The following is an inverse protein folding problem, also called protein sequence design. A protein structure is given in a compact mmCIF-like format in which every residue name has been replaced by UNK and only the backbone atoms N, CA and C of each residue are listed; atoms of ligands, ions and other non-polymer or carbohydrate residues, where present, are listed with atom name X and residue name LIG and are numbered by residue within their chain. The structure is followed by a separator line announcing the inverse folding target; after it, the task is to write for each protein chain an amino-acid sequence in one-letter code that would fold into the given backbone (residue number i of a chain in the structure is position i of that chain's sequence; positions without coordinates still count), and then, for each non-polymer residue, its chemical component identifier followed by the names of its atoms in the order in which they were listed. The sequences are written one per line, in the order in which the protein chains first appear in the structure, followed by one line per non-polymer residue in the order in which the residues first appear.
data_IF_785538741000
#
_entry.id   IF_785538741000
#
_cell.length_a   1.000
_cell.length_b   1.000
_cell.length_c   1.000
_cell.angle_alpha   90.00
_cell.angle_beta   90.00
_cell.angle_gamma   90.00
#
_symmetry.space_group_name_H-M   'P 1'
#
loop_
_entity.id
_entity.type
_entity.pdbx_description
1 polymer ?
#
# COMPACT_ATOMS: atom_id res chain seq x y z
N UNK A 1 52.36 -56.63 14.14
CA UNK A 1 52.13 -56.27 12.53
C UNK A 1 51.74 -55.47 11.96
N UNK A 2 51.82 -55.32 10.41
CA UNK A 2 51.72 -54.04 10.18
C UNK A 2 50.08 -53.79 9.46
N UNK A 3 49.91 -52.46 8.62
CA UNK A 3 50.65 -52.39 7.26
C UNK A 3 49.90 -50.75 6.82
N UNK A 4 50.66 -50.09 6.19
CA UNK A 4 50.98 -49.01 5.40
C UNK A 4 50.01 -48.36 5.11
N UNK A 5 49.38 -47.06 4.34
CA UNK A 5 49.92 -46.43 3.50
C UNK A 5 49.48 -45.03 3.88
N UNK A 6 50.00 -43.57 2.95
CA UNK A 6 51.31 -43.54 2.82
C UNK A 6 51.79 -41.96 2.62
N UNK A 7 52.43 -41.73 1.69
CA UNK A 7 53.19 -39.63 2.08
C UNK A 7 53.34 -39.48 1.07
N UNK A 8 52.80 -37.95 1.04
CA UNK A 8 53.15 -36.92 0.08
C UNK A 8 53.73 -35.51 0.10
N UNK A 9 55.03 -35.81 0.79
CA UNK A 9 55.66 -34.22 0.23
C UNK A 9 56.14 -33.56 -0.76
N UNK A 10 56.13 -32.33 -1.15
CA UNK A 10 56.88 -32.22 -1.97
C UNK A 10 56.92 -30.43 -2.16
N UNK A 11 58.15 -29.90 -2.51
CA UNK A 11 58.26 -28.47 -2.45
C UNK A 11 58.53 -28.05 -3.50
N UNK A 12 58.12 -26.82 -3.79
CA UNK A 12 59.11 -25.59 -4.89
C UNK A 12 59.07 -24.35 -4.41
N UNK A 13 59.93 -23.45 -4.10
CA UNK A 13 60.09 -22.47 -4.93
C UNK A 13 59.59 -20.90 -4.53
N UNK A 14 60.47 -19.91 -4.61
CA UNK A 14 60.29 -18.60 -4.40
C UNK A 14 60.55 -17.69 -5.80
N UNK A 15 59.30 -16.51 -6.04
CA UNK A 15 59.18 -15.79 -7.00
C UNK A 15 58.85 -14.35 -6.42
N UNK A 16 59.98 -13.75 -6.13
CA UNK A 16 59.38 -11.97 -5.98
C UNK A 16 58.81 -11.12 -6.61
N UNK A 17 57.91 -10.66 -6.82
CA UNK A 17 57.48 -9.93 -7.35
C UNK A 17 56.56 -8.48 -6.98
N UNK A 18 57.48 -7.12 -6.77
CA UNK A 18 56.80 -6.02 -6.35
C UNK A 18 56.62 -5.07 -7.65
N UNK A 19 55.14 -4.97 -7.69
CA UNK A 19 54.72 -4.18 -8.93
C UNK A 19 53.34 -2.79 -7.82
N UNK A 20 54.05 -1.84 -7.50
CA UNK A 20 53.20 -0.80 -7.29
C UNK A 20 51.98 -0.50 -8.58
N UNK A 21 50.46 -0.56 -8.04
CA UNK A 21 50.12 0.07 -8.74
C UNK A 21 48.78 0.99 -7.94
N UNK A 22 48.56 2.14 -7.96
CA UNK A 22 47.94 2.92 -7.22
C UNK A 22 46.07 2.63 -7.59
N UNK A 23 45.74 2.24 -6.95
CA UNK A 23 44.37 2.26 -6.50
C UNK A 23 43.96 3.89 -6.40
N UNK A 24 43.61 4.54 -7.29
CA UNK A 24 42.80 5.78 -7.02
C UNK A 24 41.60 5.49 -6.28
N UNK A 25 41.40 6.11 -5.02
CA UNK A 25 39.88 5.99 -4.42
C UNK A 25 39.04 6.96 -4.55
N UNK A 26 38.94 6.19 -6.12
CA UNK A 26 37.10 7.39 -6.75
C UNK A 26 36.22 7.10 -5.75
N UNK A 27 36.18 8.78 -4.75
CA UNK A 27 35.30 8.66 -4.11
C UNK A 27 33.79 8.60 -4.67
N UNK A 28 32.99 7.40 -4.57
CA UNK A 28 31.68 7.02 -4.95
C UNK A 28 30.92 8.16 -4.00
N UNK A 29 30.70 9.05 -4.50
CA UNK A 29 29.49 10.09 -4.30
C UNK A 29 28.35 9.22 -3.84
N UNK A 30 28.22 7.67 -2.80
CA UNK A 30 26.75 7.59 -2.41
C UNK A 30 25.68 8.51 -1.73
N UNK A 31 25.51 9.44 -2.82
CA UNK A 31 24.35 10.05 -2.76
C UNK A 31 22.74 9.15 -2.85
N UNK A 32 22.79 8.32 -1.48
CA UNK A 32 21.63 7.34 -1.02
C UNK A 32 20.49 8.47 -1.44
N UNK A 33 19.91 8.29 -3.03
CA UNK A 33 18.46 9.07 -3.37
C UNK A 33 17.58 8.32 -1.89
N UNK A 34 17.57 9.46 -1.20
CA UNK A 34 16.46 8.76 -0.12
C UNK A 34 14.98 8.85 -0.53
N UNK A 35 14.09 7.26 -1.22
CA UNK A 35 13.39 7.20 -1.89
C UNK A 35 12.28 8.08 -0.94
N UNK A 36 11.78 8.64 -1.98
CA UNK A 36 10.04 9.81 -1.59
C UNK A 36 9.50 8.73 -0.39
N UNK A 37 8.61 9.21 0.61
CA UNK A 37 8.01 8.36 1.07
C UNK A 37 6.87 8.09 0.41
N UNK A 38 6.21 6.55 0.64
CA UNK A 38 5.13 5.96 -0.16
C UNK A 38 3.62 6.94 0.49
N UNK A 39 2.87 7.47 -0.48
CA UNK A 39 1.98 7.61 0.23
C UNK A 39 0.89 6.60 0.94
N UNK A 40 1.24 6.25 2.06
CA UNK A 40 0.66 4.64 3.13
C UNK A 40 -0.21 5.49 3.87
N UNK A 41 -0.63 7.11 4.14
CA UNK A 41 -1.62 7.53 5.03
C UNK A 41 -3.01 7.71 4.59
N UNK A 42 -3.11 7.47 2.84
CA UNK A 42 -4.32 7.36 2.58
C UNK A 42 -4.57 5.93 1.75
N UNK A 43 -5.98 5.59 1.94
CA UNK A 43 -6.14 3.87 1.17
C UNK A 43 -7.64 4.18 0.63
N UNK A 44 -7.78 4.02 -0.58
CA UNK A 44 -9.19 3.64 -1.09
C UNK A 44 -9.62 2.91 -1.90
N UNK A 45 -10.80 1.90 -1.35
CA UNK A 45 -11.42 1.04 -2.06
C UNK A 45 -12.86 0.84 -2.46
N UNK A 46 -13.34 0.40 -3.71
CA UNK A 46 -14.71 0.51 -4.42
C UNK A 46 -14.93 -0.46 -5.42
N UNK A 47 -16.17 -1.35 -4.71
CA UNK A 47 -16.72 -2.18 -5.82
C UNK A 47 -17.74 -0.90 -6.39
N UNK A 48 -16.92 -1.58 -8.08
CA UNK A 48 -17.78 -1.08 -9.26
C UNK A 48 -17.79 -1.60 -10.38
N UNK A 49 -18.60 -2.51 -11.40
CA UNK A 49 -18.82 -3.09 -12.06
C UNK A 49 -18.35 -4.70 -12.00
N UNK A 50 -18.71 -5.35 -10.65
CA UNK A 50 -17.96 -6.49 -10.38
C UNK A 50 -16.63 -6.80 -10.24
N UNK A 51 -15.92 -5.71 -10.11
CA UNK A 51 -14.36 -4.78 -10.22
C UNK A 51 -14.33 -4.51 -8.43
N UNK A 52 -13.08 -5.10 -7.81
CA UNK A 52 -12.25 -4.15 -6.54
C UNK A 52 -11.49 -3.22 -7.65
N UNK A 53 -11.70 -1.74 -7.16
CA UNK A 53 -10.77 -0.52 -7.85
C UNK A 53 -9.71 -0.29 -6.39
N UNK A 54 -9.01 0.03 -6.33
CA UNK A 54 -7.99 0.77 -5.14
C UNK A 54 -7.47 1.49 -5.34
N UNK A 55 -6.98 2.25 -5.06
CA UNK A 55 -6.08 3.75 -4.95
C UNK A 55 -5.50 4.22 -3.49
N UNK A 56 -4.03 4.91 -3.86
CA UNK A 56 -3.34 5.70 -2.55
C UNK A 56 -3.20 7.19 -2.91
N UNK A 57 -4.28 7.57 -4.00
CA UNK A 57 -3.92 9.07 -4.33
C UNK A 57 -5.52 9.43 -4.23
N UNK A 58 -5.92 10.78 -3.13
CA UNK A 58 -7.35 10.94 -3.28
C UNK A 58 -7.94 11.48 -4.61
N UNK A 59 -7.16 12.36 -5.51
CA UNK A 59 -7.81 12.99 -6.62
C UNK A 59 -8.17 11.73 -7.79
N UNK A 60 -7.32 10.65 -7.82
CA UNK A 60 -7.58 9.86 -8.85
C UNK A 60 -8.44 8.92 -8.19
N UNK A 61 -8.92 8.95 -7.12
CA UNK A 61 -9.97 8.40 -6.46
C UNK A 61 -11.26 8.81 -6.75
N UNK A 62 -11.13 10.10 -6.58
CA UNK A 62 -12.33 10.82 -6.50
C UNK A 62 -13.07 11.07 -7.79
N UNK A 63 -12.03 11.17 -9.01
CA UNK A 63 -11.84 11.46 -10.71
C UNK A 63 -13.23 10.06 -10.78
N UNK A 64 -12.16 8.89 -10.03
CA UNK A 64 -13.07 7.51 -10.71
C UNK A 64 -14.24 7.62 -9.92
N UNK A 65 -14.61 8.34 -9.15
CA UNK A 65 -16.09 8.07 -8.94
C UNK A 65 -17.25 9.10 -9.51
N UNK A 66 -16.30 9.97 -9.77
CA UNK A 66 -17.25 10.91 -10.66
C UNK A 66 -17.50 9.84 -12.25
N UNK A 67 -15.91 9.28 -12.94
CA UNK A 67 -16.26 9.16 -14.47
C UNK A 67 -16.34 7.31 -14.80
N UNK A 68 -16.27 6.60 -13.30
CA UNK A 68 -16.26 5.13 -13.31
C UNK A 68 -14.83 5.09 -14.08
N UNK A 69 -13.80 5.43 -14.62
CA UNK A 69 -12.75 4.87 -14.66
C UNK A 69 -11.48 5.67 -14.20
N UNK A 70 -10.31 5.21 -14.44
CA UNK A 70 -8.97 5.58 -14.08
C UNK A 70 -8.16 5.58 -15.25
N UNK A 71 -7.70 6.93 -15.40
CA UNK A 71 -6.41 6.77 -16.68
C UNK A 71 -5.32 6.44 -16.60
N UNK A 72 -4.59 5.50 -15.74
CA UNK A 72 -3.70 4.89 -15.74
C UNK A 72 -3.87 3.72 -14.79
N UNK A 73 -3.47 2.67 -14.83
CA UNK A 73 -4.38 1.59 -14.27
C UNK A 73 -3.50 0.36 -14.27
N UNK A 74 -3.20 -1.15 -12.91
CA UNK A 74 -2.64 -2.19 -13.36
C UNK A 74 -4.12 -2.70 -13.09
N UNK A 75 -3.93 -4.08 -14.02
CA UNK A 75 -5.40 -4.81 -14.07
C UNK A 75 -5.03 -6.25 -13.40
N UNK A 76 -5.54 -6.82 -12.93
CA UNK A 76 -5.24 -8.14 -12.21
C UNK A 76 -6.47 -8.91 -12.37
N UNK A 77 -6.58 -9.94 -13.16
CA UNK A 77 -7.62 -10.68 -13.56
C UNK A 77 -7.71 -11.88 -12.14
N UNK A 78 -9.30 -12.28 -11.75
CA UNK A 78 -8.85 -13.29 -10.48
C UNK A 78 -7.89 -13.27 -9.29
N UNK A 79 -7.44 -11.85 -8.85
CA UNK A 79 -6.69 -11.95 -7.88
C UNK A 79 -7.61 -10.97 -6.99
N UNK A 80 -8.93 -10.82 -7.01
CA UNK A 80 -9.14 -10.22 -5.82
C UNK A 80 -10.17 -11.45 -5.22
N UNK A 81 -10.65 -10.80 -3.89
CA UNK A 81 -11.64 -11.97 -3.14
C UNK A 81 -12.66 -12.71 -4.12
N UNK A 82 -12.79 -13.68 -4.34
CA UNK A 82 -13.73 -14.56 -4.68
C UNK A 82 -13.78 -14.73 -6.66
N UNK A 83 -12.70 -14.61 -6.83
CA UNK A 83 -11.90 -13.95 -8.31
C UNK A 83 -12.48 -13.61 -8.94
N UNK A 84 -12.93 -11.58 -8.26
CA UNK A 84 -12.74 -10.77 -8.64
C UNK A 84 -11.41 -10.19 -9.19
N UNK A 85 -11.91 -9.20 -10.25
CA UNK A 85 -10.76 -8.71 -11.07
C UNK A 85 -10.45 -7.65 -10.05
N UNK A 86 -9.17 -7.10 -9.76
CA UNK A 86 -8.76 -5.91 -9.10
C UNK A 86 -7.70 -4.93 -9.52
N UNK A 87 -8.51 -4.11 -9.76
CA UNK A 87 -7.43 -3.02 -10.42
C UNK A 87 -7.16 -1.59 -9.55
N UNK A 88 -5.84 -1.79 -10.02
CA UNK A 88 -5.16 -0.30 -8.83
C UNK A 88 -5.40 0.74 -10.32
N UNK A 89 -6.03 1.90 -9.78
CA UNK A 89 -5.65 3.23 -10.47
C UNK A 89 -4.30 3.95 -10.01
N UNK A 90 -3.63 4.32 -10.94
CA UNK A 90 -2.49 5.10 -10.87
C UNK A 90 -2.49 6.40 -11.26
N UNK A 91 -1.40 7.13 -10.23
CA UNK A 91 -0.83 8.45 -10.72
C UNK A 91 -0.28 8.20 -11.92
N UNK A 92 -0.03 9.42 -12.28
CA UNK A 92 0.48 9.73 -13.67
C UNK A 92 2.40 9.30 -13.48
N UNK A 93 2.74 9.38 -12.51
CA UNK A 93 3.76 9.60 -11.74
C UNK A 93 4.14 7.78 -11.52
N UNK A 94 3.65 7.08 -11.08
CA UNK A 94 3.39 5.88 -10.95
C UNK A 94 2.57 4.60 -12.41
N UNK A 95 2.15 4.87 -13.65
CA UNK A 95 2.35 4.37 -14.58
C UNK A 95 3.03 3.97 -15.22
N UNK A 96 4.11 4.04 -15.23
CA UNK A 96 5.79 3.21 -15.44
C UNK A 96 6.34 2.33 -14.31
N UNK A 97 6.16 2.60 -13.53
CA UNK A 97 6.41 1.57 -12.14
C UNK A 97 5.82 -0.04 -12.20
N UNK A 98 6.48 -0.69 -11.44
CA UNK A 98 6.30 -2.27 -10.98
C UNK A 98 6.16 -2.47 -9.98
N UNK A 99 6.91 -1.05 -8.77
CA UNK A 99 6.89 -1.81 -7.25
C UNK A 99 7.17 -0.61 -6.47
N UNK A 100 6.81 -0.05 -5.63
CA UNK A 100 6.75 1.10 -4.42
C UNK A 100 5.44 1.96 -5.00
N UNK A 101 4.39 1.54 -5.10
CA UNK A 101 2.96 1.82 -5.50
C UNK A 101 2.51 1.52 -4.07
N UNK A 102 1.91 2.34 -3.46
CA UNK A 102 0.97 2.15 -1.84
C UNK A 102 0.41 1.55 -2.24
N UNK A 103 -0.50 2.03 -2.98
CA UNK A 103 -2.02 1.38 -3.01
C UNK A 103 -1.80 -0.27 -3.27
N UNK A 104 -0.91 -1.14 -4.05
CA UNK A 104 -0.23 -1.96 -4.41
C UNK A 104 -0.04 -2.83 -3.50
N UNK A 105 1.80 -2.11 -2.79
CA UNK A 105 1.73 -2.74 -1.45
C UNK A 105 1.31 -2.69 -0.47
N UNK A 106 0.10 -2.23 0.04
CA UNK A 106 -0.63 -2.20 1.28
C UNK A 106 -1.67 -2.85 1.12
N UNK A 107 -2.39 -3.26 -0.10
CA UNK A 107 -3.33 -4.47 -0.24
C UNK A 107 -3.16 -5.95 -0.64
N UNK A 108 -1.73 -6.03 -0.63
CA UNK A 108 -1.32 -6.99 -0.34
C UNK A 108 -0.39 -7.71 0.84
N UNK A 109 -0.73 -6.39 1.75
CA UNK A 109 0.30 -6.65 3.35
C UNK A 109 1.80 -5.93 3.14
N UNK A 110 1.88 -5.99 2.22
CA UNK A 110 3.57 -5.55 2.24
C UNK A 110 4.02 -4.36 2.90
N UNK A 111 2.72 -3.33 2.81
CA UNK A 111 2.84 -2.04 3.26
C UNK A 111 1.91 -1.50 4.36
N UNK A 112 1.99 -1.29 5.53
CA UNK A 112 0.76 -0.88 6.66
C UNK A 112 0.87 0.34 6.54
N UNK A 113 -0.35 0.83 6.86
CA UNK A 113 -0.94 1.96 6.56
C UNK A 113 -0.12 3.27 7.96
N UNK A 114 0.14 4.50 7.80
CA UNK A 114 1.01 5.28 8.20
C UNK A 114 -0.08 5.82 9.27
N UNK A 115 0.71 6.42 10.28
CA UNK A 115 -0.28 7.58 11.62
C UNK A 115 0.21 9.01 11.15
N UNK A 116 -0.73 9.63 10.48
CA UNK A 116 -2.37 9.39 10.44
C UNK A 116 -2.59 8.75 9.30
N UNK A 117 -3.80 8.39 9.55
CA UNK A 117 -4.42 7.36 8.61
C UNK A 117 -5.55 7.61 8.83
N UNK A 118 -5.69 7.63 6.87
CA UNK A 118 -7.50 7.95 6.55
C UNK A 118 -7.71 7.24 5.60
N UNK A 119 -8.52 6.10 5.62
CA UNK A 119 -9.17 5.11 4.52
C UNK A 119 -10.36 4.80 3.98
N UNK A 120 -11.23 4.64 3.01
CA UNK A 120 -12.56 4.68 2.74
C UNK A 120 -12.67 3.50 2.17
N UNK A 121 -13.73 2.35 2.12
CA UNK A 121 -13.84 1.47 1.31
C UNK A 121 -15.21 1.56 1.10
N UNK A 122 -15.77 1.16 -0.17
CA UNK A 122 -16.94 1.47 -1.09
C UNK A 122 -17.44 -0.02 -1.41
N UNK A 123 -18.49 -0.54 -0.90
CA UNK A 123 -19.32 -1.76 -0.72
C UNK A 123 -20.62 -1.86 -0.29
N UNK A 124 -21.20 -2.78 -0.72
CA UNK A 124 -22.50 -2.85 -0.67
C UNK A 124 -23.64 -1.49 -0.49
N UNK A 125 -23.43 -1.12 -1.21
CA UNK A 125 -24.04 0.86 -1.41
C UNK A 125 -23.65 2.11 -0.05
N UNK A 126 -22.64 1.49 0.64
CA UNK A 126 -22.00 2.44 1.85
C UNK A 126 -20.49 2.67 1.59
N UNK A 127 -20.34 3.82 2.45
CA UNK A 127 -19.40 3.96 2.51
C UNK A 127 -18.91 3.71 3.32
N UNK A 128 -17.66 3.02 4.26
CA UNK A 128 -17.11 2.48 5.20
C UNK A 128 -15.44 3.42 5.37
N UNK A 129 -15.98 4.45 6.65
CA UNK A 129 -14.90 5.35 6.77
C UNK A 129 -13.61 5.37 7.61
N UNK A 130 -12.77 4.86 7.27
CA UNK A 130 -11.51 4.57 8.35
C UNK A 130 -10.44 5.66 8.85
N UNK A 131 -9.97 5.95 10.33
CA UNK A 131 -8.50 6.66 10.73
C UNK A 131 -7.66 5.50 11.29
N UNK A 132 -7.57 4.48 11.34
CA UNK A 132 -7.40 3.13 11.47
C UNK A 132 -6.71 2.14 10.54
N UNK A 133 -5.37 2.11 10.04
CA UNK A 133 -5.46 0.92 9.24
C UNK A 133 -5.59 -0.83 9.83
N UNK A 134 -5.87 -0.85 10.91
CA UNK A 134 -6.00 -1.92 11.57
C UNK A 134 -7.57 -1.98 11.32
N UNK A 135 -8.27 -0.85 11.78
CA UNK A 135 -9.58 -0.98 11.69
C UNK A 135 -10.32 -1.50 10.43
N UNK A 136 -9.61 -0.82 9.40
CA UNK A 136 -9.85 -1.43 8.05
C UNK A 136 -9.63 -2.59 7.58
N UNK A 137 -8.59 -2.73 7.74
CA UNK A 137 -7.99 -4.85 7.92
C UNK A 137 -8.98 -5.77 8.36
N UNK A 138 -9.03 -5.34 9.85
CA UNK A 138 -9.88 -5.93 10.45
C UNK A 138 -11.61 -6.01 9.87
N UNK A 139 -11.76 -4.80 8.87
CA UNK A 139 -13.00 -5.19 8.58
C UNK A 139 -13.08 -5.56 7.34
N UNK A 140 -12.19 -5.53 6.32
CA UNK A 140 -12.06 -6.05 5.11
C UNK A 140 -11.64 -7.68 5.41
N UNK A 141 -11.25 -8.39 7.03
CA UNK A 141 -11.36 -9.39 7.04
C UNK A 141 -12.62 -10.45 7.94
N UNK A 142 -13.42 -9.60 8.35
CA UNK A 142 -14.83 -9.60 9.07
C UNK A 142 -15.94 -9.68 7.85
N UNK A 143 -15.78 -8.41 7.11
CA UNK A 143 -16.97 -7.84 6.37
C UNK A 143 -17.40 -6.88 7.11
N UNK A 144 -17.70 -6.97 8.58
CA UNK A 144 -18.02 -6.18 9.69
C UNK A 144 -17.51 -5.28 10.35
N UNK A 145 -18.34 -4.05 10.52
CA UNK A 145 -17.90 -2.90 11.68
C UNK A 145 -18.32 -2.50 13.17
N UNK A 146 -17.87 -3.76 13.51
CA UNK A 146 -18.60 -3.78 14.74
C UNK A 146 -19.37 -2.43 15.77
N UNK A 147 -18.35 -1.48 16.07
CA UNK A 147 -18.48 -0.11 16.31
C UNK A 147 -18.53 0.57 15.29
N UNK A 148 -19.52 1.40 15.75
CA UNK A 148 -19.44 2.24 14.05
C UNK A 148 -20.61 3.60 14.80
N UNK A 149 -20.49 4.52 14.12
CA UNK A 149 -21.64 5.80 13.92
C UNK A 149 -22.02 5.89 12.20
N UNK A 150 -23.21 5.41 12.28
CA UNK A 150 -23.67 5.89 10.85
C UNK A 150 -24.51 6.84 10.44
N UNK A 151 -24.19 7.14 9.43
CA UNK A 151 -25.16 8.73 9.23
C UNK A 151 -25.66 8.08 7.03
N UNK A 152 -27.11 7.82 7.18
CA UNK A 152 -28.26 7.82 6.55
C UNK A 152 -28.00 8.52 5.67
N UNK A 153 -28.01 8.96 4.06
CA UNK A 153 -28.56 9.45 3.22
C UNK A 153 -27.23 10.64 3.26
N UNK A 154 -25.82 10.80 3.93
CA UNK A 154 -25.31 11.90 4.53
C UNK A 154 -23.76 12.00 3.42
N UNK A 155 -23.85 10.62 2.38
CA UNK A 155 -22.69 10.70 1.36
C UNK A 155 -23.35 11.51 -0.40
N UNK A 156 -21.98 10.89 -0.75
CA UNK A 156 -22.44 11.90 -2.73
C UNK A 156 -23.48 10.63 -2.76
N UNK A 157 -24.14 11.46 -3.60
CA UNK A 157 -25.81 10.57 -4.30
C UNK A 157 -26.44 10.13 -3.36
N UNK A 158 -26.44 10.86 -1.80
CA UNK A 158 -27.08 9.55 -0.96
C UNK A 158 -26.83 8.58 0.32
N UNK A 159 -25.60 8.48 -0.90
CA UNK A 159 -25.15 6.92 0.46
C UNK A 159 -25.01 7.17 1.57
N UNK A 160 -25.23 6.05 2.06
CA UNK A 160 -25.43 6.43 3.53
C UNK A 160 -23.35 5.91 3.94
N UNK A 161 -23.24 6.37 4.95
CA UNK A 161 -21.56 6.58 5.44
C UNK A 161 -21.34 6.04 6.42
N UNK A 162 -20.75 4.84 6.98
CA UNK A 162 -20.27 4.26 8.43
C UNK A 162 -19.27 4.76 8.79
N UNK A 163 -18.84 5.47 9.62
CA UNK A 163 -17.49 5.73 10.17
C UNK A 163 -17.21 4.42 11.40
N UNK A 164 -16.23 3.99 10.88
CA UNK A 164 -15.72 2.94 12.03
C UNK A 164 -15.23 3.25 13.02
N UNK A 165 -15.41 2.45 14.39
CA UNK A 165 -14.94 3.02 15.30
C UNK A 165 -14.24 1.34 15.96
N UNK A 166 -13.64 2.06 17.12
CA UNK A 166 -12.94 0.53 18.01
C UNK A 166 -13.31 0.51 19.10
N UNK A 167 -12.95 -0.29 20.23
CA UNK A 167 -12.61 -0.49 21.34
C UNK A 167 -12.63 0.91 22.76
N UNK A 168 -11.69 1.99 21.88
CA UNK A 168 -11.10 3.16 22.44
C UNK A 168 -12.27 4.53 22.54
N UNK A 169 -12.30 4.51 21.04
CA UNK A 169 -13.06 5.46 20.48
C UNK A 169 -14.57 5.42 20.33
N UNK A 170 -15.39 3.93 20.64
CA UNK A 170 -16.79 3.60 20.44
C UNK A 170 -17.88 4.56 20.92
N UNK A 171 -17.46 5.48 22.02
CA UNK A 171 -17.76 6.38 22.78
C UNK A 171 -18.39 7.54 22.56
N UNK A 172 -17.19 8.04 21.71
CA UNK A 172 -17.19 9.68 21.27
C UNK A 172 -17.51 8.97 20.02
N UNK A 173 -18.25 10.81 19.83
CA UNK A 173 -18.36 11.31 17.90
C UNK A 173 -17.08 11.55 17.36
N UNK A 174 -16.59 10.65 15.99
CA UNK A 174 -15.59 11.18 15.69
C UNK A 174 -15.48 12.57 14.67
N UNK A 175 -15.77 13.27 15.00
CA UNK A 175 -15.68 14.98 14.78
C UNK A 175 -14.54 15.09 13.81
N UNK A 176 -13.28 14.82 14.09
CA UNK A 176 -12.51 14.72 12.91
C UNK A 176 -12.26 14.19 11.80
N UNK A 177 -13.19 13.08 11.58
CA UNK A 177 -12.84 12.21 10.62
C UNK A 177 -14.22 12.08 9.45
N UNK A 178 -15.37 13.01 10.40
CA UNK A 178 -16.04 13.26 9.65
C UNK A 178 -16.23 14.52 8.84
N UNK A 179 -15.11 15.33 9.75
CA UNK A 179 -14.73 16.92 8.90
C UNK A 179 -13.57 16.63 7.71
N UNK A 180 -12.80 15.30 7.97
CA UNK A 180 -11.67 14.90 7.05
C UNK A 180 -12.63 14.38 5.97
N UNK A 181 -13.67 13.77 6.32
CA UNK A 181 -14.48 12.73 5.15
C UNK A 181 -15.19 13.88 4.45
N UNK A 182 -15.83 15.38 4.85
CA UNK A 182 -16.18 16.35 4.36
C UNK A 182 -15.46 16.87 3.38
N UNK A 183 -14.55 17.18 3.95
CA UNK A 183 -13.36 17.88 3.25
C UNK A 183 -12.65 16.98 1.55
N UNK A 184 -12.51 15.74 1.96
CA UNK A 184 -12.22 15.12 0.93
C UNK A 184 -13.67 14.96 -0.27
N UNK A 185 -14.80 14.95 0.14
CA UNK A 185 -15.67 15.18 -0.78
C UNK A 185 -16.06 16.52 -1.27
N UNK A 186 -16.03 17.47 -0.92
CA UNK A 186 -16.05 18.70 -0.78
C UNK A 186 -14.67 19.15 -2.32
N UNK A 187 -13.72 19.01 -2.53
CA UNK A 187 -13.34 18.98 -3.66
C UNK A 187 -13.32 18.63 -4.77
N UNK A 188 -13.69 19.62 -5.75
CA UNK A 188 -14.13 19.88 -7.11
C UNK A 188 -12.96 19.80 -8.21
#
# INVERSE_FOLDING_TARGET
MPIHFNRFLSAAIISSGLILSACVSTGVNDTKTVAKPLNNNDYYEADYEGRIYVFDDTNTYLTFLEVGETAYRKVFIGAGPHGKTLVFGLTKEDKKKTSGIASMDMYHGKLTGADPFYGEVQTDGRIYVFNSWQDLISFKQVGEAVYRLTQIGAGPNGKTIVYVLNKSNKKQRPLALISQFKKIHSIK
#
